data_IF_401048678107
#
_entry.id   IF_401048678107
#
_cell.length_a   1.000
_cell.length_b   1.000
_cell.length_c   1.000
_cell.angle_alpha   90.00
_cell.angle_beta   90.00
_cell.angle_gamma   90.00
#
_symmetry.space_group_name_H-M   'P 1'
#
loop_
_entity.id
_entity.type
_entity.pdbx_description
1 polymer ?
#
# COMPACT_ATOMS: atom_id res chain seq x y z
N UNK A 1 -16.09 17.67 10.83
CA UNK A 1 -14.88 16.63 10.72
C UNK A 1 -13.95 17.26 11.92
N UNK A 2 -13.38 16.41 12.24
CA UNK A 2 -12.55 16.85 13.40
C UNK A 2 -10.98 15.75 13.86
N UNK A 3 -10.07 16.05 13.84
CA UNK A 3 -8.89 15.47 13.46
C UNK A 3 -8.03 15.14 15.21
N UNK A 4 -7.63 13.68 15.38
CA UNK A 4 -6.68 13.83 16.63
C UNK A 4 -5.90 14.79 16.73
N UNK A 5 -5.53 15.17 17.70
CA UNK A 5 -4.70 16.06 18.09
C UNK A 5 -3.80 15.85 18.89
N UNK A 6 -4.06 15.55 20.24
CA UNK A 6 -3.10 14.71 21.32
C UNK A 6 -3.83 14.10 22.56
N UNK A 7 -3.11 12.50 22.94
CA UNK A 7 -3.62 12.19 23.64
C UNK A 7 -3.31 13.04 25.00
N UNK A 8 -4.43 12.81 25.58
CA UNK A 8 -4.07 13.19 27.15
C UNK A 8 -4.09 12.00 28.53
N UNK A 9 -4.07 12.08 29.62
CA UNK A 9 -4.31 10.88 30.72
C UNK A 9 -5.27 10.89 30.96
N UNK A 10 -6.41 11.95 30.78
CA UNK A 10 -8.12 11.60 30.86
C UNK A 10 -8.74 11.33 29.78
N UNK A 11 -8.37 12.07 28.64
CA UNK A 11 -9.73 12.23 27.85
C UNK A 11 -8.46 12.62 26.09
N UNK A 12 -8.92 12.31 24.96
CA UNK A 12 -8.64 12.85 23.72
C UNK A 12 -8.92 14.09 23.39
N UNK A 13 -7.86 14.62 22.80
CA UNK A 13 -8.19 16.23 22.53
C UNK A 13 -8.44 15.54 21.39
N UNK A 14 -9.45 16.34 20.05
CA UNK A 14 -9.55 16.42 18.73
C UNK A 14 -9.46 18.17 18.78
N UNK A 15 -9.41 18.42 17.51
CA UNK A 15 -9.29 19.91 16.51
C UNK A 15 -10.10 19.87 15.34
N UNK A 16 -11.04 20.66 15.19
CA UNK A 16 -11.47 20.86 13.91
C UNK A 16 -10.86 20.77 12.72
N UNK A 17 -11.20 20.26 11.48
CA UNK A 17 -10.13 20.31 10.38
C UNK A 17 -10.16 21.81 9.89
N UNK A 18 -11.15 22.64 9.88
CA UNK A 18 -10.57 23.87 9.75
C UNK A 18 -10.20 24.77 10.81
N UNK A 19 -9.63 23.87 11.88
CA UNK A 19 -9.15 25.49 12.77
C UNK A 19 -7.60 25.78 12.53
N UNK A 20 -6.96 25.33 11.31
CA UNK A 20 -5.87 26.10 10.73
C UNK A 20 -6.79 27.06 9.89
N UNK A 21 -7.46 26.55 8.85
CA UNK A 21 -8.10 27.61 7.63
C UNK A 21 -8.86 28.80 8.24
N UNK A 22 -9.52 28.15 9.19
CA UNK A 22 -10.73 29.01 9.24
C UNK A 22 -10.47 29.98 10.80
N UNK A 23 -9.37 29.61 11.64
CA UNK A 23 -9.10 30.37 12.94
C UNK A 23 -10.04 29.41 13.66
N UNK A 24 -10.91 28.38 13.40
CA UNK A 24 -12.19 27.85 14.32
C UNK A 24 -11.48 27.07 15.48
N UNK A 25 -12.24 27.33 16.79
CA UNK A 25 -11.44 27.52 18.03
C UNK A 25 -11.99 26.58 18.26
N UNK A 26 -12.98 25.69 17.83
CA UNK A 26 -13.83 24.17 18.08
C UNK A 26 -12.88 23.23 18.29
N UNK A 27 -12.55 22.66 19.93
CA UNK A 27 -11.65 21.98 20.15
C UNK A 27 -12.84 20.61 20.55
N UNK A 28 -12.91 19.49 20.53
CA UNK A 28 -13.84 18.19 21.17
C UNK A 28 -12.66 17.63 22.58
N UNK A 29 -13.04 17.80 23.37
CA UNK A 29 -12.64 16.61 24.73
C UNK A 29 -13.32 15.72 25.16
N UNK A 30 -13.03 14.42 24.33
CA UNK A 30 -13.78 13.30 24.69
C UNK A 30 -13.40 13.18 26.28
N UNK A 31 -14.14 13.13 27.26
CA UNK A 31 -14.69 12.62 28.47
C UNK A 31 -15.83 11.39 27.56
N UNK A 32 -15.88 9.99 28.39
CA UNK A 32 -17.14 9.65 27.47
C UNK A 32 -18.54 10.02 27.28
N UNK A 33 -18.93 11.44 26.76
CA UNK A 33 -20.47 11.89 26.74
C UNK A 33 -21.08 12.03 25.24
N UNK A 34 -22.08 11.41 25.29
CA UNK A 34 -22.96 11.08 23.78
C UNK A 34 -23.47 12.89 24.17
N UNK A 35 -23.33 13.67 22.89
CA UNK A 35 -23.94 14.77 22.76
C UNK A 35 -25.02 14.33 21.26
N UNK A 36 -26.07 14.82 21.11
CA UNK A 36 -26.95 14.99 19.96
C UNK A 36 -25.79 15.69 19.17
N UNK A 37 -26.03 15.97 17.50
CA UNK A 37 -25.49 16.30 16.49
C UNK A 37 -26.71 17.28 16.33
N UNK A 38 -26.20 18.66 16.65
CA UNK A 38 -26.98 19.86 15.73
C UNK A 38 -26.86 20.13 14.36
N UNK A 39 -26.24 18.85 13.18
CA UNK A 39 -26.37 18.83 12.04
C UNK A 39 -26.82 17.27 11.59
N UNK A 40 -27.29 17.26 10.37
CA UNK A 40 -27.42 16.20 9.42
C UNK A 40 -26.21 15.73 9.38
N UNK A 41 -25.82 14.27 9.37
CA UNK A 41 -24.67 13.48 9.04
C UNK A 41 -24.03 13.88 7.36
N UNK A 42 -23.27 14.73 6.83
CA UNK A 42 -22.60 14.66 5.75
C UNK A 42 -22.58 13.46 4.91
N UNK A 43 -23.59 12.57 4.70
CA UNK A 43 -23.21 11.23 3.96
C UNK A 43 -22.02 10.49 2.50
N UNK A 44 -22.21 11.94 2.21
CA UNK A 44 -21.04 12.26 1.02
C UNK A 44 -19.74 12.14 1.57
N UNK A 45 -19.24 13.20 2.50
CA UNK A 45 -18.13 12.75 2.73
C UNK A 45 -17.52 11.29 3.69
N UNK A 46 -18.85 11.17 3.99
CA UNK A 46 -18.51 9.45 4.77
C UNK A 46 -18.16 8.92 4.10
N UNK A 47 -18.62 8.63 2.74
CA UNK A 47 -18.52 7.96 1.34
C UNK A 47 -17.46 8.18 1.19
N UNK A 48 -17.02 8.95 0.90
CA UNK A 48 -15.45 9.50 0.24
C UNK A 48 -14.25 9.32 1.09
N UNK A 49 -14.80 9.55 2.50
CA UNK A 49 -13.65 9.07 3.62
C UNK A 49 -13.50 7.54 3.60
N UNK A 50 -14.77 6.30 3.50
CA UNK A 50 -14.82 5.25 3.16
C UNK A 50 -14.30 4.60 1.78
N UNK A 51 -14.40 5.03 1.00
CA UNK A 51 -13.50 4.65 -0.41
C UNK A 51 -12.10 4.90 -0.36
N UNK A 52 -11.59 6.11 0.02
CA UNK A 52 -10.11 6.58 0.73
C UNK A 52 -9.72 5.10 1.42
N UNK A 53 -10.51 4.83 2.31
CA UNK A 53 -10.12 3.61 3.61
C UNK A 53 -9.82 2.31 2.00
N UNK A 54 -10.94 2.18 1.80
CA UNK A 54 -10.52 0.75 0.80
C UNK A 54 -10.08 1.29 -0.12
N UNK A 55 -9.65 2.13 -1.25
CA UNK A 55 -8.49 2.29 -1.94
C UNK A 55 -6.99 1.79 -1.59
N UNK A 56 -6.74 2.42 0.09
CA UNK A 56 -5.79 2.16 0.90
C UNK A 56 -5.11 0.43 1.14
N UNK A 57 -6.61 -0.45 1.32
CA UNK A 57 -6.67 -1.73 1.75
C UNK A 57 -6.41 -2.60 0.43
N UNK A 58 -6.79 -2.48 -0.78
CA UNK A 58 -6.54 -3.23 -1.71
C UNK A 58 -5.03 -2.61 -2.30
N UNK A 59 -4.77 -1.56 -1.95
CA UNK A 59 -3.35 -1.17 -2.45
C UNK A 59 -2.27 -1.92 -1.91
N UNK A 60 -2.19 -2.67 -0.25
CA UNK A 60 -1.10 -3.48 0.11
C UNK A 60 -1.50 -4.35 -0.47
N UNK A 61 -2.53 -5.29 -1.13
CA UNK A 61 -2.43 -6.89 -1.39
C UNK A 61 -2.47 -6.74 -2.82
N UNK A 62 -2.94 -6.04 -3.85
CA UNK A 62 -2.87 -6.04 -5.42
C UNK A 62 -1.94 -5.60 -6.05
N UNK A 63 -1.76 -6.38 -7.08
CA UNK A 63 -0.86 -6.08 -8.05
C UNK A 63 -1.16 -5.46 -8.90
N UNK A 64 -2.83 -5.19 -9.01
CA UNK A 64 -3.09 -4.12 -10.33
C UNK A 64 -2.57 -2.59 -9.90
N UNK A 65 -2.93 -2.04 -11.51
CA UNK A 65 -2.26 -0.55 -11.85
C UNK A 65 -3.49 0.41 -10.85
N UNK A 66 -2.47 1.61 -9.88
CA UNK A 66 -2.90 2.92 -9.56
C UNK A 66 -4.42 2.78 -10.21
N UNK A 67 -4.52 3.31 -11.20
CA UNK A 67 -5.57 3.15 -12.28
C UNK A 67 -6.75 2.24 -12.69
N UNK A 68 -5.93 1.03 -12.19
CA UNK A 68 -7.39 -0.13 -11.77
C UNK A 68 -7.92 0.46 -11.06
N UNK A 69 -7.47 0.04 -9.55
CA UNK A 69 -7.78 0.17 -8.33
C UNK A 69 -8.62 1.41 -7.68
N UNK A 70 -8.24 2.58 -8.86
CA UNK A 70 -9.09 4.02 -8.47
C UNK A 70 -10.50 3.65 -9.18
N UNK A 71 -10.23 3.24 -10.59
CA UNK A 71 -11.72 3.24 -11.12
C UNK A 71 -12.22 2.41 -10.58
N UNK A 72 -11.81 1.03 -9.86
CA UNK A 72 -12.88 -0.31 -9.41
C UNK A 72 -14.02 0.39 -8.50
N UNK A 73 -13.10 1.39 -7.28
CA UNK A 73 -13.62 1.65 -6.28
C UNK A 73 -14.48 2.99 -6.50
N UNK A 74 -13.79 3.93 -7.80
CA UNK A 74 -15.09 4.94 -7.77
C UNK A 74 -16.16 4.59 -8.72
N UNK A 75 -16.58 3.46 -9.40
CA UNK A 75 -17.98 3.02 -9.48
C UNK A 75 -18.41 2.69 -8.93
N UNK A 76 -18.09 2.42 -7.39
CA UNK A 76 -19.18 2.07 -6.68
C UNK A 76 -20.00 3.24 -6.01
N UNK A 77 -19.42 4.26 -6.09
CA UNK A 77 -19.87 5.64 -5.66
C UNK A 77 -21.04 6.09 -5.98
N UNK A 78 -22.20 6.59 -5.23
CA UNK A 78 -22.54 7.78 -5.57
C UNK A 78 -22.19 9.24 -5.99
N UNK A 79 -22.70 9.42 -7.17
CA UNK A 79 -22.03 11.04 -7.80
C UNK A 79 -22.01 12.14 -6.96
N UNK A 80 -22.84 12.31 -6.36
CA UNK A 80 -22.99 13.37 -5.00
C UNK A 80 -21.73 13.04 -4.33
N UNK A 81 -21.05 11.97 -4.06
CA UNK A 81 -20.20 11.80 -2.91
C UNK A 81 -18.53 11.86 -3.60
N UNK A 82 -18.59 11.56 -5.13
CA UNK A 82 -17.52 11.83 -6.34
C UNK A 82 -16.74 13.30 -6.26
N UNK A 83 -17.77 14.21 -5.84
CA UNK A 83 -16.92 15.99 -5.79
C UNK A 83 -16.31 16.33 -4.24
N UNK A 84 -16.70 14.92 -3.03
CA UNK A 84 -15.64 14.82 -1.96
C UNK A 84 -14.64 14.17 -2.17
N UNK A 85 -14.46 13.22 -3.18
CA UNK A 85 -13.36 12.75 -3.65
C UNK A 85 -12.09 13.38 -4.13
N UNK A 86 -10.71 12.97 -3.38
CA UNK A 86 -9.62 14.24 -3.74
C UNK A 86 -9.29 13.71 -5.67
N UNK A 87 -8.60 14.41 -6.16
CA UNK A 87 -8.03 14.09 -7.47
C UNK A 87 -7.50 12.72 -7.78
N UNK A 88 -7.68 12.18 -8.77
CA UNK A 88 -7.29 10.83 -9.16
C UNK A 88 -5.94 11.04 -9.23
N UNK A 89 -5.01 12.18 -9.43
CA UNK A 89 -3.26 11.97 -9.28
C UNK A 89 -3.33 11.53 -8.06
N UNK A 90 -4.34 12.26 -6.63
CA UNK A 90 -3.83 12.50 -5.38
C UNK A 90 -4.04 11.14 -4.82
N UNK A 91 -4.93 10.23 -5.15
CA UNK A 91 -5.32 8.93 -5.28
C UNK A 91 -4.20 8.02 -5.70
N UNK A 92 -3.99 8.27 -6.98
CA UNK A 92 -2.63 7.38 -7.41
C UNK A 92 -1.62 7.08 -6.77
N UNK A 93 -1.37 8.85 -5.92
CA UNK A 93 0.02 8.91 -5.24
C UNK A 93 -0.37 8.15 -4.13
N UNK A 94 -1.73 8.49 -3.49
CA UNK A 94 -1.58 7.50 -2.15
C UNK A 94 -1.22 6.06 -2.00
N UNK A 95 -1.71 5.28 -3.21
CA UNK A 95 -1.75 3.85 -3.92
C UNK A 95 -0.55 3.90 -3.51
N UNK A 96 0.49 4.19 -4.52
CA UNK A 96 1.98 4.46 -4.84
C UNK A 96 3.10 4.54 -3.14
N UNK A 97 2.27 5.34 -2.50
CA UNK A 97 2.71 5.80 -1.05
C UNK A 97 2.93 4.51 -0.33
N UNK A 98 1.18 3.93 -0.09
CA UNK A 98 1.29 2.76 0.69
C UNK A 98 1.83 1.61 -0.02
N UNK A 99 2.15 1.05 -1.34
CA UNK A 99 2.87 0.13 -1.97
C UNK A 99 4.53 0.43 -1.44
N UNK A 100 5.15 1.78 -1.61
CA UNK A 100 6.58 1.49 -0.80
C UNK A 100 6.90 1.96 0.36
N UNK A 101 5.90 2.13 1.26
CA UNK A 101 5.81 1.94 3.06
C UNK A 101 6.07 0.78 3.38
N UNK A 102 5.44 -0.33 1.95
CA UNK A 102 5.86 -1.78 2.46
C UNK A 102 6.86 -2.39 1.96
N UNK A 103 7.87 -1.63 1.24
CA UNK A 103 8.73 -2.59 0.25
C UNK A 103 10.13 -2.44 1.37
N UNK A 104 10.92 -3.86 1.65
CA UNK A 104 11.94 -3.58 2.13
C UNK A 104 12.75 -2.16 1.82
N UNK A 105 13.42 -1.99 3.07
CA UNK A 105 14.73 -1.18 2.65
C UNK A 105 15.70 -1.29 1.22
N UNK A 106 16.05 -0.44 0.78
CA UNK A 106 16.73 -0.58 -0.43
C UNK A 106 17.76 -1.30 -0.18
N UNK A 107 18.76 -2.48 -0.76
CA UNK A 107 19.61 -2.92 -0.42
C UNK A 107 20.89 -1.82 -0.50
N UNK A 108 22.49 -1.92 -0.03
CA UNK A 108 23.11 -1.26 -0.59
C UNK A 108 24.07 -1.96 -1.36
N UNK A 109 24.10 -3.44 -0.68
CA UNK A 109 24.71 -4.29 -1.85
C UNK A 109 24.40 -5.47 -1.65
N UNK A 110 24.62 -6.31 -2.72
CA UNK A 110 23.98 -7.32 -3.61
C UNK A 110 23.36 -8.55 -2.01
N UNK A 111 24.33 -8.45 -0.91
CA UNK A 111 24.82 -9.53 0.07
C UNK A 111 23.33 -9.00 1.53
N UNK A 112 23.26 -7.60 1.20
CA UNK A 112 22.45 -6.74 2.23
C UNK A 112 20.78 -7.74 1.61
N UNK A 113 20.44 -7.89 0.74
CA UNK A 113 19.68 -8.43 -0.12
C UNK A 113 19.32 -9.60 0.42
N UNK A 114 17.84 -9.59 1.13
CA UNK A 114 17.34 -10.87 2.02
C UNK A 114 15.59 -10.79 0.84
N UNK A 115 15.72 -12.34 0.88
CA UNK A 115 13.93 -12.71 0.05
C UNK A 115 14.11 -14.09 0.60
N UNK A 116 13.23 -13.40 1.50
CA UNK A 116 12.37 -14.57 2.59
C UNK A 116 10.78 -14.14 2.68
N UNK A 117 10.24 -15.20 3.16
CA UNK A 117 8.26 -14.78 3.17
C UNK A 117 7.74 -14.95 2.09
N UNK A 118 6.87 -14.11 2.00
CA UNK A 118 6.12 -13.62 0.36
C UNK A 118 7.41 -13.33 -0.69
N UNK A 119 7.92 -12.75 -0.40
CA UNK A 119 9.41 -12.29 -1.48
C UNK A 119 9.76 -13.66 -2.16
N UNK A 120 9.64 -14.73 -1.43
CA UNK A 120 10.25 -16.27 -1.57
C UNK A 120 9.36 -17.17 -2.44
N UNK A 121 8.20 -16.46 -3.18
CA UNK A 121 6.78 -17.22 -3.10
C UNK A 121 6.22 -16.15 -4.60
N UNK A 122 5.94 -17.27 -5.04
CA UNK A 122 4.81 -17.27 -6.45
C UNK A 122 3.08 -17.95 -6.35
N UNK A 123 2.44 -16.94 -5.98
CA UNK A 123 0.95 -17.61 -6.10
C UNK A 123 1.03 -18.86 -4.91
N UNK A 124 1.38 -18.25 -3.50
CA UNK A 124 1.88 -19.33 -2.06
C UNK A 124 2.76 -20.29 -3.06
N UNK A 125 3.60 -20.58 -3.74
CA UNK A 125 4.24 -21.35 -4.02
C UNK A 125 5.63 -21.53 -4.13
N UNK A 126 6.47 -22.11 -3.65
CA UNK A 126 8.37 -22.01 -3.82
C UNK A 126 8.58 -21.01 -5.14
N UNK A 127 8.76 -19.92 -5.03
CA UNK A 127 9.46 -19.32 -6.37
C UNK A 127 10.82 -18.97 -6.20
N UNK A 128 11.81 -18.67 -5.26
CA UNK A 128 13.59 -19.06 -4.75
C UNK A 128 13.93 -20.16 -5.03
N UNK A 129 14.50 -20.58 -6.05
CA UNK A 129 14.83 -22.16 -6.12
C UNK A 129 16.07 -22.38 -5.58
N UNK A 130 17.51 -21.52 -5.67
CA UNK A 130 18.33 -21.84 -5.24
C UNK A 130 19.25 -19.78 -5.29
N UNK A 131 20.03 -19.80 -3.85
CA UNK A 131 20.70 -18.38 -3.78
C UNK A 131 21.67 -18.82 -2.50
N UNK A 132 22.73 -18.30 -3.24
CA UNK A 132 24.18 -19.46 -2.75
C UNK A 132 25.05 -18.10 -1.94
N UNK A 133 24.10 -16.94 -1.01
CA UNK A 133 24.10 -16.34 -0.12
C UNK A 133 25.79 -16.51 0.65
N UNK A 134 26.74 -16.52 0.34
CA UNK A 134 28.20 -16.44 0.63
C UNK A 134 28.86 -15.26 1.31
N UNK A 135 29.11 -15.06 2.36
CA UNK A 135 29.73 -14.20 3.12
C UNK A 135 31.08 -13.69 2.45
N UNK A 136 31.78 -14.31 1.70
CA UNK A 136 33.30 -13.92 0.99
C UNK A 136 33.31 -14.02 -0.71
N UNK A 137 32.04 -14.47 -1.61
CA UNK A 137 32.28 -14.25 -2.74
C UNK A 137 31.22 -13.15 -3.80
N UNK A 138 31.90 -12.39 -3.93
CA UNK A 138 31.23 -10.78 -4.74
C UNK A 138 30.32 -11.93 -5.91
N UNK A 139 30.39 -12.80 -6.19
CA UNK A 139 29.31 -13.61 -6.69
C UNK A 139 28.05 -14.68 -6.47
N UNK A 140 27.17 -13.79 -6.31
CA UNK A 140 25.71 -14.23 -5.56
C UNK A 140 25.20 -14.88 -6.83
N UNK A 141 24.75 -16.25 -6.60
CA UNK A 141 23.87 -16.61 -7.98
C UNK A 141 22.14 -16.51 -7.30
N UNK A 142 21.41 -16.06 -7.45
CA UNK A 142 19.56 -16.00 -7.36
C UNK A 142 18.69 -16.72 -8.63
N UNK A 143 18.45 -17.73 -7.96
CA UNK A 143 18.06 -18.59 -8.78
C UNK A 143 15.96 -18.10 -8.80
N UNK A 144 15.14 -17.89 -9.65
CA UNK A 144 13.92 -17.70 -9.50
C UNK A 144 13.23 -18.85 -10.75
N UNK A 145 11.84 -19.57 -10.16
CA UNK A 145 11.68 -20.16 -10.84
C UNK A 145 10.57 -21.06 -9.71
N UNK A 146 9.74 -21.72 -10.65
CA UNK A 146 8.52 -22.94 -10.51
C UNK A 146 8.84 -24.35 -10.40
N UNK A 147 8.46 -25.18 -9.71
CA UNK A 147 8.94 -26.79 -9.71
C UNK A 147 8.82 -27.37 -11.04
N UNK A 148 7.43 -26.37 -11.83
CA UNK A 148 6.70 -26.99 -13.39
C UNK A 148 7.72 -26.71 -14.31
N UNK A 149 8.90 -25.20 -13.96
CA UNK A 149 9.71 -24.85 -15.21
C UNK A 149 10.90 -25.46 -14.99
N UNK A 150 11.35 -25.81 -13.95
CA UNK A 150 12.66 -27.14 -13.84
C UNK A 150 12.24 -28.23 -14.11
N UNK A 151 10.43 -29.14 -14.19
CA UNK A 151 10.46 -29.88 -15.03
C UNK A 151 10.50 -29.77 -16.76
N UNK A 152 9.97 -28.64 -16.84
CA UNK A 152 9.53 -28.06 -18.46
C UNK A 152 11.39 -28.40 -19.02
N UNK A 153 12.11 -27.35 -18.28
CA UNK A 153 13.50 -27.23 -18.49
C UNK A 153 14.15 -28.56 -18.69
N UNK A 154 14.06 -29.58 -17.89
CA UNK A 154 14.50 -31.16 -17.95
C UNK A 154 14.48 -31.74 -19.12
N UNK A 155 12.78 -31.53 -19.34
CA UNK A 155 12.64 -32.20 -20.69
C UNK A 155 12.90 -31.99 -21.87
N UNK A 156 13.37 -30.38 -22.21
CA UNK A 156 13.21 -29.92 -23.03
C UNK A 156 14.92 -30.14 -23.54
N UNK A 157 14.83 -30.20 -24.97
CA UNK A 157 16.19 -31.10 -25.77
C UNK A 157 17.09 -29.57 -26.61
N UNK A 158 16.34 -28.29 -26.53
CA UNK A 158 16.74 -26.96 -26.28
C UNK A 158 17.05 -25.48 -25.91
N UNK A 159 17.41 -25.67 -25.00
CA UNK A 159 17.59 -24.76 -24.00
C UNK A 159 18.16 -22.57 -24.85
N UNK A 160 17.18 -21.52 -24.80
CA UNK A 160 17.41 -20.72 -25.58
C UNK A 160 17.64 -19.69 -24.27
N UNK A 161 18.59 -19.45 -23.80
CA UNK A 161 19.34 -17.96 -23.14
C UNK A 161 20.00 -16.53 -23.87
N UNK A 162 18.80 -15.61 -22.85
CA UNK A 162 19.33 -14.41 -23.63
C UNK A 162 20.16 -13.43 -22.46
N UNK A 163 21.05 -13.00 -22.60
CA UNK A 163 22.00 -12.06 -21.79
C UNK A 163 21.20 -10.67 -22.30
N UNK A 164 21.07 -10.05 -21.11
CA UNK A 164 20.44 -8.20 -20.88
C UNK A 164 21.40 -7.95 -20.05
N UNK A 165 23.03 -6.95 -19.95
CA UNK A 165 23.39 -6.44 -19.50
C UNK A 165 22.75 -5.18 -18.87
N UNK A 166 22.69 -4.90 -17.63
CA UNK A 166 21.58 -3.65 -17.26
C UNK A 166 22.94 -2.63 -16.81
N UNK A 167 23.76 -1.95 -17.35
CA UNK A 167 24.84 -0.82 -16.98
C UNK A 167 23.82 -0.28 -15.51
N UNK A 168 24.13 -0.56 -14.30
CA UNK A 168 24.03 0.52 -13.46
C UNK A 168 24.34 2.10 -13.80
#
# INVERSE_FOLDING_TARGET
>A
MYTKHKDCKQFIRWKCVKSSSFKCPAVLKVLSIHHEHNHAADQNNIEAVKSKAEIKEIAKFSGSTPGQIFNEVINKIPKQALMKIPTEESIKRTIQMQRSGNNPVEPTDINDLIIEGEWSLWNSQSFLLYDNKSENTNERIIMFGTDNMIHLLSQSKEWYMEESLISS
#
